data_IF_787184868472
#
_entry.id   IF_787184868472
#
_cell.length_a   1.000
_cell.length_b   1.000
_cell.length_c   1.000
_cell.angle_alpha   90.00
_cell.angle_beta   90.00
_cell.angle_gamma   90.00
#
_symmetry.space_group_name_H-M   'P 1'
#
loop_
_entity.id
_entity.type
_entity.pdbx_description
1 polymer ?
#
# COMPACT_ATOMS: atom_id res chain seq x y z
N UNK A 1 -8.04 13.80 19.92
CA UNK A 1 -7.47 12.94 19.33
C UNK A 1 -5.98 13.03 19.67
N UNK A 2 -5.70 11.93 19.97
CA UNK A 2 -4.03 11.57 20.52
C UNK A 2 -3.83 10.92 19.43
N UNK A 3 -2.17 11.04 19.39
CA UNK A 3 -1.56 10.14 18.00
C UNK A 3 -1.77 8.90 18.23
N UNK A 4 -1.76 7.85 18.89
CA UNK A 4 -2.09 6.80 19.40
C UNK A 4 -3.99 6.28 18.51
N UNK A 5 -4.77 6.96 18.86
CA UNK A 5 -6.13 7.22 18.61
C UNK A 5 -6.13 7.21 16.70
N UNK A 6 -5.28 8.07 16.72
CA UNK A 6 -5.18 8.39 14.54
C UNK A 6 -4.41 6.77 14.13
N UNK A 7 -3.50 6.24 14.96
CA UNK A 7 -2.67 5.25 14.64
C UNK A 7 -3.96 4.15 14.28
N UNK A 8 -4.80 3.63 15.23
CA UNK A 8 -5.59 2.49 15.36
C UNK A 8 -6.63 2.53 14.08
N UNK A 9 -6.86 3.94 13.81
CA UNK A 9 -7.86 4.23 13.02
C UNK A 9 -7.39 4.06 11.72
N UNK A 10 -5.95 4.46 11.34
CA UNK A 10 -5.65 3.87 10.47
C UNK A 10 -5.36 2.60 9.77
N UNK A 11 -5.04 1.92 11.14
CA UNK A 11 -4.62 0.32 10.89
C UNK A 11 -5.80 -0.55 10.45
N UNK A 12 -7.19 0.02 11.28
CA UNK A 12 -8.22 -0.57 10.62
C UNK A 12 -8.98 -0.30 8.98
N UNK A 13 -8.72 0.93 8.64
CA UNK A 13 -8.88 0.73 6.99
C UNK A 13 -7.88 0.76 6.40
N UNK A 14 -6.90 0.51 6.74
CA UNK A 14 -5.50 -0.68 6.02
C UNK A 14 -5.87 -1.90 5.68
N UNK A 15 -6.59 -2.15 6.93
CA UNK A 15 -6.69 -3.77 7.15
C UNK A 15 -7.59 -4.12 5.76
N UNK A 16 -8.93 -3.10 5.83
CA UNK A 16 -10.06 -3.25 5.20
C UNK A 16 -10.05 -3.04 3.82
N UNK A 17 -8.68 -2.11 3.27
CA UNK A 17 -8.64 -1.77 2.20
C UNK A 17 -7.54 -3.34 1.63
N UNK A 18 -6.84 -3.34 2.47
CA UNK A 18 -5.98 -4.50 1.99
C UNK A 18 -6.69 -5.94 1.68
N UNK A 19 -7.62 -6.33 2.37
CA UNK A 19 -8.71 -7.60 1.94
C UNK A 19 -9.16 -7.02 0.59
N UNK A 20 -9.73 -5.79 0.69
CA UNK A 20 -11.16 -5.56 -0.93
C UNK A 20 -9.51 -5.59 -1.88
N UNK A 21 -8.49 -5.14 -1.68
CA UNK A 21 -7.66 -5.20 -3.07
C UNK A 21 -6.92 -6.63 -3.30
N UNK A 22 -6.90 -7.51 -2.41
CA UNK A 22 -6.35 -9.24 -2.47
C UNK A 22 -7.99 -9.29 -3.31
N UNK A 23 -8.95 -9.20 -2.78
CA UNK A 23 -10.57 -10.37 -3.05
C UNK A 23 -11.05 -9.88 -4.91
N UNK A 24 -10.97 -8.28 -4.50
CA UNK A 24 -11.88 -7.51 -5.80
C UNK A 24 -11.00 -6.51 -6.73
N UNK A 25 -9.81 -6.46 -6.51
CA UNK A 25 -8.63 -5.62 -7.38
C UNK A 25 -8.67 -4.45 -6.79
N UNK A 26 -8.49 -3.28 -7.57
CA UNK A 26 -8.73 -2.05 -7.76
C UNK A 26 -7.42 -1.35 -8.31
N UNK A 27 -7.52 -0.16 -8.95
CA UNK A 27 -6.99 0.51 -9.33
C UNK A 27 -5.53 1.18 -8.52
N UNK A 28 -4.86 1.51 -9.09
CA UNK A 28 -2.97 1.04 -9.05
C UNK A 28 -2.68 2.48 -8.05
N UNK A 29 -3.72 3.93 -8.11
CA UNK A 29 -3.75 4.79 -7.10
C UNK A 29 -4.23 4.13 -5.68
N UNK A 30 -5.60 2.95 -5.50
CA UNK A 30 -5.28 2.75 -4.00
C UNK A 30 -4.53 1.93 -3.74
N UNK A 31 -3.63 1.13 -4.98
CA UNK A 31 -2.56 0.16 -3.84
C UNK A 31 -1.32 1.08 -3.53
N UNK A 32 -1.33 1.96 -4.22
CA UNK A 32 -0.11 3.51 -3.98
C UNK A 32 -0.68 3.98 -2.55
N UNK A 33 -1.60 4.22 -2.56
CA UNK A 33 -2.16 4.68 -1.26
C UNK A 33 -1.61 3.52 0.03
N UNK A 34 -2.18 2.51 0.35
CA UNK A 34 -2.16 1.65 0.87
C UNK A 34 -0.45 1.38 1.09
N UNK A 35 0.19 1.29 0.59
CA UNK A 35 1.92 1.17 0.32
C UNK A 35 2.00 2.29 1.09
N UNK A 36 1.62 3.69 0.94
CA UNK A 36 2.29 5.09 1.14
C UNK A 36 1.52 4.62 2.81
N UNK A 37 0.54 4.71 3.00
CA UNK A 37 0.13 4.78 4.93
C UNK A 37 0.71 3.49 5.54
N UNK A 38 0.91 2.45 4.53
CA UNK A 38 1.57 1.28 5.87
C UNK A 38 3.15 1.77 5.92
N UNK A 39 4.12 2.61 5.45
CA UNK A 39 5.02 3.36 5.16
C UNK A 39 5.34 4.21 6.35
N UNK A 40 4.32 5.30 6.49
CA UNK A 40 3.61 6.29 7.42
C UNK A 40 3.86 5.69 9.27
N UNK A 41 3.31 4.54 9.14
CA UNK A 41 2.79 3.76 9.97
C UNK A 41 4.05 3.24 10.43
N UNK A 42 5.09 2.58 9.89
CA UNK A 42 6.53 1.68 10.01
C UNK A 42 6.40 0.45 9.75
N UNK A 43 5.13 -0.06 9.31
CA UNK A 43 4.27 -1.37 8.81
C UNK A 43 4.78 -1.89 7.70
N UNK A 44 7.00 -1.51 7.64
CA UNK A 44 7.55 -2.05 6.46
C UNK A 44 7.20 -3.11 5.30
N UNK A 45 6.90 -4.48 6.33
CA UNK A 45 7.16 -5.64 6.07
C UNK A 45 5.69 -5.96 5.57
N UNK A 46 4.64 -5.49 5.64
CA UNK A 46 2.88 -5.33 5.28
C UNK A 46 3.35 -4.33 3.60
N UNK A 47 4.09 -3.61 3.97
CA UNK A 47 3.80 -2.33 2.81
C UNK A 47 4.44 -3.11 1.54
N UNK A 48 5.94 -4.08 1.88
CA UNK A 48 6.97 -4.50 0.74
C UNK A 48 5.52 -5.68 0.03
N UNK A 49 4.37 -6.74 1.11
CA UNK A 49 4.16 -7.55 0.67
C UNK A 49 3.18 -7.11 -0.41
N UNK A 50 2.65 -6.18 0.01
CA UNK A 50 1.56 -5.23 -1.07
C UNK A 50 2.72 -4.80 -2.45
N UNK A 51 3.53 -4.25 -2.07
CA UNK A 51 4.09 -4.14 -3.25
C UNK A 51 4.47 -5.43 -4.31
N UNK A 52 5.10 -6.04 -3.77
CA UNK A 52 5.33 -7.61 -4.89
C UNK A 52 3.76 -7.69 -5.07
N UNK A 53 2.78 -7.90 -4.45
CA UNK A 53 1.21 -8.43 -4.96
C UNK A 53 0.87 -7.49 -6.56
N UNK A 54 0.93 -5.85 -6.28
CA UNK A 54 1.04 -5.10 -6.83
C UNK A 54 1.88 -5.46 -8.22
N UNK A 55 2.99 -5.92 -8.06
CA UNK A 55 4.04 -6.08 -9.47
C UNK A 55 3.56 -7.18 -10.00
N UNK A 56 2.80 -8.23 -9.29
CA UNK A 56 2.10 -9.44 -10.38
C UNK A 56 1.06 -8.81 -11.35
N UNK A 57 -0.02 -8.40 -10.05
CA UNK A 57 -1.07 -7.58 -10.62
C UNK A 57 -0.82 -6.54 -11.77
N UNK A 58 -0.20 -5.54 -11.66
CA UNK A 58 -0.06 -4.84 -12.68
C UNK A 58 1.12 -5.06 -13.76
N UNK A 59 1.56 -6.53 -13.73
CA UNK A 59 2.18 -6.62 -14.74
C UNK A 59 2.49 -5.91 -15.80
N UNK A 60 1.21 -6.06 -16.36
CA UNK A 60 1.06 -5.51 -18.05
C UNK A 60 0.71 -4.53 -18.05
N UNK A 61 0.75 -2.96 -17.14
CA UNK A 61 1.14 -2.16 -17.03
C UNK A 61 2.14 -1.50 -16.21
N UNK A 62 2.91 -0.89 -16.98
CA UNK A 62 3.79 0.21 -17.10
C UNK A 62 3.56 1.38 -16.45
N UNK A 63 2.40 1.92 -16.73
CA UNK A 63 2.28 3.08 -16.02
C UNK A 63 1.70 3.04 -14.42
N UNK A 64 1.35 2.01 -14.22
CA UNK A 64 0.36 1.57 -12.78
C UNK A 64 1.63 1.63 -11.94
N UNK A 65 2.71 0.61 -12.37
CA UNK A 65 4.02 0.05 -11.90
C UNK A 65 4.79 0.72 -11.56
N UNK A 66 4.84 2.56 -12.16
CA UNK A 66 5.31 3.32 -11.89
C UNK A 66 4.98 4.03 -10.66
N UNK A 67 3.71 4.39 -10.56
CA UNK A 67 2.92 4.86 -9.35
C UNK A 67 3.31 4.10 -8.46
N UNK A 68 2.86 2.99 -8.12
CA UNK A 68 2.91 1.80 -7.13
C UNK A 68 4.88 2.00 -6.87
N UNK A 69 5.53 1.78 -7.77
CA UNK A 69 7.03 2.15 -7.51
C UNK A 69 7.22 3.06 -6.52
N UNK A 70 7.15 4.42 -6.85
CA UNK A 70 7.16 6.06 -6.37
C UNK A 70 6.26 5.31 -4.68
N UNK A 71 5.61 5.20 -4.59
CA UNK A 71 5.03 4.80 -3.68
C UNK A 71 5.53 4.27 -2.26
N UNK A 72 6.26 2.91 -2.98
CA UNK A 72 6.96 1.67 -2.40
C UNK A 72 8.58 2.53 -1.71
N UNK A 73 8.97 3.29 -2.67
CA UNK A 73 10.34 4.00 -2.65
C UNK A 73 9.93 5.04 -1.38
N UNK A 74 8.86 5.75 -1.00
CA UNK A 74 8.50 6.59 0.14
C UNK A 74 8.51 5.81 1.16
N UNK A 75 7.66 5.27 0.66
CA UNK A 75 7.67 3.96 2.08
C UNK A 75 8.84 3.20 2.83
N UNK A 76 9.98 3.17 2.29
CA UNK A 76 11.30 2.97 2.04
C UNK A 76 11.05 1.17 1.94
N UNK A 77 10.51 0.54 1.40
CA UNK A 77 10.49 -0.59 0.71
C UNK A 77 10.97 -1.49 -0.85
N UNK A 78 11.22 -0.13 -1.68
CA UNK A 78 12.09 -0.13 -3.12
C UNK A 78 12.80 0.87 -3.23
N UNK A 79 13.90 0.94 -3.95
CA UNK A 79 14.73 1.44 -4.47
C UNK A 79 15.20 2.11 -5.45
#
# INVERSE_FOLDING_TARGET
MTGAERIQMIEGMVSGLSDRLATDGGPAEEWAQLIGALGVLGSTEQAFAIYKNAETVFADDPSSLDLITRAAQRAGVAE
#
